data_IF_485214054634
#
_entry.id   IF_485214054634
#
_cell.length_a   1.000
_cell.length_b   1.000
_cell.length_c   1.000
_cell.angle_alpha   90.00
_cell.angle_beta   90.00
_cell.angle_gamma   90.00
#
_symmetry.space_group_name_H-M   'P 1'
#
loop_
_entity.id
_entity.type
_entity.pdbx_description
1 polymer ?
#
# COMPACT_ATOMS: atom_id res chain seq x y z
N UNK A 1 15.06 -6.16 12.55
CA UNK A 1 15.86 -5.05 11.13
C UNK A 1 15.64 -5.32 10.13
N UNK A 2 14.03 -5.90 10.18
CA UNK A 2 13.34 -5.98 8.53
C UNK A 2 13.66 -4.48 7.85
N UNK A 3 14.45 -4.13 6.49
CA UNK A 3 14.32 -3.89 5.77
C UNK A 3 13.10 -4.34 4.89
N UNK A 4 11.83 -4.18 4.69
CA UNK A 4 11.07 -3.77 4.03
C UNK A 4 10.61 -2.14 3.67
N UNK A 5 11.14 -2.16 2.19
CA UNK A 5 11.08 -0.82 1.18
C UNK A 5 11.90 0.37 1.77
N UNK A 6 13.19 0.16 1.16
CA UNK A 6 14.11 1.05 1.11
C UNK A 6 15.52 1.05 0.08
N UNK A 7 15.17 -0.59 -0.25
CA UNK A 7 16.44 -0.61 -1.67
C UNK A 7 16.00 -1.11 -3.04
N UNK A 8 16.25 -0.28 -4.20
CA UNK A 8 16.14 -0.98 -5.35
C UNK A 8 16.41 -1.87 -5.79
N UNK A 9 17.31 -2.72 -4.99
CA UNK A 9 18.10 -3.79 -5.53
C UNK A 9 17.25 -5.43 -5.44
N UNK A 10 15.90 -5.49 -4.68
CA UNK A 10 15.11 -6.90 -4.10
C UNK A 10 14.15 -6.75 -5.29
N UNK A 11 14.24 -7.38 -6.54
CA UNK A 11 13.23 -8.02 -6.94
C UNK A 11 12.46 -8.71 -6.46
N UNK A 12 10.88 -8.27 -6.92
CA UNK A 12 10.00 -8.86 -5.98
C UNK A 12 9.92 -10.47 -6.35
N UNK A 13 10.67 -11.44 -7.53
CA UNK A 13 11.20 -12.66 -7.25
C UNK A 13 11.84 -12.97 -5.87
N UNK A 14 12.22 -12.58 -5.30
CA UNK A 14 13.35 -12.69 -4.06
C UNK A 14 12.41 -12.29 -2.68
N UNK A 15 11.21 -11.58 -2.50
CA UNK A 15 10.97 -11.61 -1.75
C UNK A 15 9.47 -12.83 -1.21
N UNK A 16 9.18 -13.71 -0.27
CA UNK A 16 8.48 -14.17 -0.16
C UNK A 16 7.20 -13.79 0.61
N UNK A 17 6.92 -12.68 0.13
CA UNK A 17 5.45 -11.85 0.54
C UNK A 17 4.17 -13.08 0.18
N UNK A 18 4.54 -13.14 -1.45
CA UNK A 18 3.66 -14.33 -1.89
C UNK A 18 3.11 -15.40 -1.25
N UNK A 19 3.82 -16.13 -0.53
CA UNK A 19 4.18 -17.42 0.34
C UNK A 19 2.86 -17.55 1.60
N UNK A 20 2.68 -16.05 2.20
CA UNK A 20 2.32 -16.11 3.33
C UNK A 20 0.52 -16.16 3.71
N UNK A 21 0.20 -15.95 2.38
CA UNK A 21 -1.39 -16.27 2.27
C UNK A 21 -1.52 -17.97 2.07
N UNK A 22 -1.45 -18.42 3.28
CA UNK A 22 -1.84 -19.78 3.59
C UNK A 22 -3.61 -19.62 3.42
N UNK A 23 -4.01 -20.70 2.71
CA UNK A 23 -5.74 -20.61 2.12
C UNK A 23 -6.48 -21.63 3.05
N UNK A 24 -7.36 -20.97 3.61
CA UNK A 24 -8.70 -22.27 3.88
C UNK A 24 -9.08 -22.80 1.71
N UNK A 25 -8.94 -24.20 1.68
CA UNK A 25 -9.82 -23.92 1.01
C UNK A 25 -11.54 -23.97 0.38
N UNK A 26 -11.67 -23.24 -0.68
CA UNK A 26 -13.36 -23.97 -0.81
C UNK A 26 -13.56 -25.52 -0.82
N UNK A 27 -14.35 -26.04 -0.03
CA UNK A 27 -15.13 -27.27 0.10
C UNK A 27 -14.97 -27.95 -1.46
N UNK A 28 -13.64 -28.44 -2.34
CA UNK A 28 -13.52 -29.28 -2.98
C UNK A 28 -12.94 -29.05 -4.54
N UNK A 29 -12.27 -27.91 -3.83
CA UNK A 29 -11.01 -27.73 -5.32
C UNK A 29 -9.80 -28.12 -4.82
N UNK A 30 -9.06 -29.30 -5.49
CA UNK A 30 -7.67 -29.56 -5.83
C UNK A 30 -6.81 -28.84 -6.20
N UNK A 31 -5.76 -28.94 -5.10
CA UNK A 31 -4.42 -28.19 -5.30
C UNK A 31 -3.73 -28.18 -6.78
N UNK A 32 -3.50 -27.26 -7.93
CA UNK A 32 -2.80 -27.07 -9.06
C UNK A 32 -1.55 -26.19 -8.37
N UNK A 33 -0.39 -27.33 -8.21
CA UNK A 33 0.79 -26.68 -7.78
C UNK A 33 2.06 -25.88 -8.60
N UNK A 34 1.09 -25.49 -10.19
CA UNK A 34 1.93 -24.68 -10.38
C UNK A 34 1.84 -23.44 -11.10
N UNK A 35 1.35 -22.52 -10.12
CA UNK A 35 1.19 -21.32 -9.94
C UNK A 35 2.30 -20.56 -9.33
N UNK A 36 3.28 -20.00 -9.55
CA UNK A 36 4.21 -19.78 -8.21
C UNK A 36 4.20 -18.60 -8.01
N UNK A 37 2.98 -17.48 -8.31
CA UNK A 37 2.54 -16.29 -7.83
C UNK A 37 1.15 -16.29 -7.21
N UNK A 38 1.65 -17.27 -6.28
CA UNK A 38 0.05 -17.03 -5.87
C UNK A 38 -0.48 -16.29 -4.68
N UNK A 39 -1.16 -15.07 -5.02
CA UNK A 39 -1.85 -14.09 -4.43
C UNK A 39 -3.23 -14.21 -4.57
N UNK A 40 -3.84 -14.29 -3.10
CA UNK A 40 -4.80 -15.25 -3.24
C UNK A 40 -6.41 -14.40 -4.03
N UNK A 41 -6.98 -15.10 -4.72
CA UNK A 41 -8.41 -14.05 -5.50
C UNK A 41 -8.86 -12.96 -4.50
N UNK A 42 -9.25 -13.62 -3.46
CA UNK A 42 -10.25 -12.62 -2.49
C UNK A 42 -9.05 -12.58 -0.87
N UNK A 43 -8.88 -11.45 -0.38
CA UNK A 43 -9.09 -11.08 1.02
C UNK A 43 -10.36 -11.79 1.85
N UNK A 44 -10.11 -13.34 2.43
CA UNK A 44 -11.21 -14.34 3.31
C UNK A 44 -11.49 -13.52 4.62
N UNK A 45 -10.63 -12.65 5.24
CA UNK A 45 -10.69 -11.92 6.45
C UNK A 45 -9.96 -10.96 6.67
N UNK A 46 -10.23 -10.14 7.46
CA UNK A 46 -9.15 -9.38 8.75
C UNK A 46 -7.98 -10.06 9.16
N UNK A 47 -8.03 -11.04 9.28
CA UNK A 47 -7.02 -11.99 9.90
C UNK A 47 -5.85 -12.43 8.75
N UNK A 48 -6.16 -11.84 7.21
CA UNK A 48 -4.99 -11.66 6.54
C UNK A 48 -4.22 -10.61 6.94
N UNK A 49 -4.52 -9.47 7.01
CA UNK A 49 -3.91 -8.24 7.52
C UNK A 49 -3.45 -8.55 8.94
N UNK A 50 -3.82 -9.01 10.00
CA UNK A 50 -3.69 -9.20 10.86
C UNK A 50 -2.06 -10.35 10.91
N UNK A 51 -2.03 -11.44 9.93
CA UNK A 51 -1.07 -12.51 9.40
C UNK A 51 0.09 -11.69 8.89
N UNK A 52 -0.42 -11.09 7.68
CA UNK A 52 0.94 -9.74 7.39
C UNK A 52 1.63 -9.12 7.86
N UNK A 53 1.01 -8.80 9.33
CA UNK A 53 1.09 -7.70 10.12
C UNK A 53 2.65 -8.28 11.30
N UNK A 54 1.77 -9.39 11.49
CA UNK A 54 2.42 -10.67 12.76
C UNK A 54 3.80 -10.70 12.18
N UNK A 55 3.67 -11.09 10.43
CA UNK A 55 5.10 -11.35 9.37
C UNK A 55 5.95 -10.20 9.58
N UNK A 56 5.41 -8.94 9.56
CA UNK A 56 5.89 -7.88 9.04
C UNK A 56 7.12 -7.43 10.62
N UNK A 57 6.35 -7.27 11.61
CA UNK A 57 7.12 -6.70 12.97
C UNK A 57 7.67 -8.00 13.29
N UNK A 58 7.13 -9.36 13.21
CA UNK A 58 8.10 -10.14 13.90
C UNK A 58 7.55 -10.37 15.38
N UNK A 59 8.89 -10.40 16.31
CA UNK A 59 8.74 -10.34 17.58
C UNK A 59 8.10 -9.36 18.28
N UNK A 60 7.70 -8.57 17.67
CA UNK A 60 7.10 -7.28 18.45
C UNK A 60 5.92 -8.08 19.70
N UNK A 61 5.56 -7.38 20.53
CA UNK A 61 4.04 -6.82 20.92
C UNK A 61 3.47 -6.77 20.30
N UNK A 62 1.98 -6.81 20.11
CA UNK A 62 1.00 -5.57 18.85
C UNK A 62 1.37 -6.19 17.70
N UNK A 63 1.93 -7.33 17.32
CA UNK A 63 2.19 -7.88 16.21
C UNK A 63 1.01 -8.65 15.81
N UNK A 64 0.65 -8.43 15.03
CA UNK A 64 -0.88 -9.61 14.42
C UNK A 64 -1.93 -8.92 15.26
N UNK A 65 -2.35 -7.79 15.74
CA UNK A 65 -3.03 -7.96 16.89
C UNK A 65 -3.61 -6.20 16.73
N UNK A 66 -4.56 -5.86 16.61
CA UNK A 66 -5.09 -4.10 16.19
C UNK A 66 -5.23 -3.74 18.04
N UNK A 67 -4.96 -2.49 17.99
CA UNK A 67 -4.70 -1.34 18.92
C UNK A 67 -5.83 -2.16 19.85
N UNK A 68 -5.68 -2.01 21.42
CA UNK A 68 -6.99 -2.18 22.39
C UNK A 68 -7.06 -0.17 23.23
N UNK A 69 -6.62 0.93 22.06
CA UNK A 69 -6.73 2.13 22.89
C UNK A 69 -6.76 3.04 21.83
N UNK A 70 -7.14 4.06 21.75
CA UNK A 70 -7.14 5.50 21.06
C UNK A 70 -5.77 6.13 20.86
N UNK A 71 -4.96 5.97 19.78
CA UNK A 71 -4.22 6.36 19.55
C UNK A 71 -4.27 8.39 18.06
N UNK A 72 -2.86 9.03 18.47
CA UNK A 72 -2.77 9.94 17.96
C UNK A 72 -1.91 9.58 16.87
N UNK A 73 -2.61 9.89 15.02
CA UNK A 73 -1.60 9.80 14.28
C UNK A 73 -0.80 11.43 13.52
N UNK A 74 0.26 11.35 13.62
CA UNK A 74 0.84 12.60 13.45
C UNK A 74 1.26 13.29 14.76
N UNK A 75 2.40 14.85 15.06
CA UNK A 75 2.74 15.47 16.52
C UNK A 75 3.78 15.86 15.77
N UNK A 76 4.91 15.18 15.35
CA UNK A 76 6.33 16.09 15.02
C UNK A 76 6.82 17.10 15.10
N UNK A 77 5.77 17.82 13.45
CA UNK A 77 5.89 18.83 13.06
C UNK A 77 4.62 19.60 12.76
N UNK A 78 3.50 19.40 12.91
CA UNK A 78 2.30 19.80 12.90
C UNK A 78 1.01 18.95 13.80
N UNK A 79 -0.44 19.16 12.57
CA UNK A 79 -1.84 18.78 13.29
C UNK A 79 -2.20 17.10 13.54
N UNK A 80 -2.62 16.86 14.38
CA UNK A 80 -3.08 15.50 14.98
C UNK A 80 -4.03 15.13 14.38
N UNK A 81 -3.93 14.03 14.10
CA UNK A 81 -5.22 12.98 13.32
C UNK A 81 -5.87 11.91 13.98
N UNK A 82 -7.19 11.94 14.72
CA UNK A 82 -7.58 10.99 15.26
C UNK A 82 -7.93 10.07 14.56
N UNK A 83 -7.63 8.75 14.65
CA UNK A 83 -8.50 7.59 13.90
C UNK A 83 -9.36 7.01 14.09
N UNK A 84 -10.43 6.10 13.74
CA UNK A 84 -11.46 5.38 14.17
C UNK A 84 -10.90 4.95 15.42
N UNK A 85 -12.46 5.03 16.57
CA UNK A 85 -12.31 4.28 17.96
C UNK A 85 -11.70 3.10 18.08
N UNK A 86 -10.75 2.42 18.69
CA UNK A 86 -10.53 1.24 19.08
C UNK A 86 -11.63 0.37 18.99
N UNK A 87 -12.63 0.74 19.98
CA UNK A 87 -13.98 -0.12 19.87
C UNK A 87 -14.36 -0.57 18.38
N UNK A 88 -14.62 0.42 17.68
CA UNK A 88 -14.87 0.08 16.35
C UNK A 88 -14.21 -0.72 15.34
N UNK A 89 -12.45 -0.82 15.75
CA UNK A 89 -11.70 -1.23 14.82
C UNK A 89 -12.27 -3.01 14.30
N UNK A 90 -12.94 -3.76 15.11
CA UNK A 90 -13.28 -4.98 14.33
C UNK A 90 -14.27 -4.43 13.23
N UNK A 91 -15.07 -4.15 13.45
CA UNK A 91 -16.01 -3.43 12.12
C UNK A 91 -15.36 -2.99 11.09
N UNK A 92 -15.00 -1.56 11.23
CA UNK A 92 -14.07 -1.15 10.64
C UNK A 92 -13.10 -1.99 9.77
N UNK A 93 -12.48 -2.77 10.30
CA UNK A 93 -11.54 -3.91 9.33
C UNK A 93 -12.65 -4.50 8.45
N UNK A 94 -13.74 -5.33 9.10
CA UNK A 94 -14.73 -5.99 8.16
C UNK A 94 -15.21 -5.15 6.98
N UNK A 95 -15.28 -3.86 7.52
CA UNK A 95 -16.14 -3.36 6.49
C UNK A 95 -14.87 -3.01 5.51
N UNK A 96 -14.12 -2.63 5.58
CA UNK A 96 -12.33 -2.80 4.56
C UNK A 96 -12.61 -3.81 3.80
N UNK A 97 -12.03 -4.98 4.09
CA UNK A 97 -12.09 -6.20 3.78
C UNK A 97 -13.18 -6.25 2.18
N UNK A 98 -14.33 -6.05 2.96
CA UNK A 98 -15.61 -6.05 2.29
C UNK A 98 -15.61 -5.16 1.00
N UNK A 99 -15.38 -4.25 1.37
CA UNK A 99 -15.42 -3.46 0.44
C UNK A 99 -13.70 -3.67 -0.73
N UNK A 100 -13.11 -3.90 0.15
CA UNK A 100 -11.53 -4.33 -1.19
C UNK A 100 -12.22 -5.42 -1.99
N UNK A 101 -12.60 -6.49 -1.71
CA UNK A 101 -13.05 -7.60 -2.32
C UNK A 101 -14.20 -7.16 -3.07
N UNK A 102 -15.28 -6.23 -3.34
CA UNK A 102 -16.01 -5.80 -4.02
C UNK A 102 -15.48 -5.31 -5.15
N UNK A 103 -14.55 -4.30 -4.64
CA UNK A 103 -13.75 -3.11 -5.45
C UNK A 103 -12.73 -4.56 -6.71
N UNK A 104 -11.94 -4.95 -6.26
CA UNK A 104 -11.36 -6.03 -6.55
C UNK A 104 -11.92 -6.76 -7.94
N UNK A 105 -13.31 -7.10 -7.38
CA UNK A 105 -14.64 -7.72 -8.85
C UNK A 105 -15.01 -6.85 -9.71
N UNK A 106 -15.82 -5.82 -9.40
CA UNK A 106 -16.36 -5.17 -10.09
C UNK A 106 -15.56 -4.43 -11.01
N UNK A 107 -14.01 -4.54 -10.95
CA UNK A 107 -13.43 -3.70 -11.98
C UNK A 107 -13.59 -2.44 -12.16
N UNK A 108 -14.22 -1.82 -11.16
CA UNK A 108 -14.13 0.04 -11.66
C UNK A 108 -13.35 0.36 -11.63
N UNK A 109 -12.45 0.27 -10.51
CA UNK A 109 -10.80 1.26 -10.47
C UNK A 109 -9.79 0.12 -11.76
N UNK A 110 -9.07 1.23 -11.74
CA UNK A 110 -7.47 1.45 -12.69
C UNK A 110 -6.77 0.80 -11.72
N UNK A 111 -5.84 0.03 -11.51
CA UNK A 111 -4.70 -0.92 -10.95
C UNK A 111 -4.07 -0.25 -9.68
N UNK A 112 -3.49 1.46 -10.59
CA UNK A 112 -2.80 2.10 -9.39
C UNK A 112 -3.81 3.08 -8.56
N UNK A 113 -5.16 2.90 -8.65
CA UNK A 113 -6.31 3.53 -8.26
C UNK A 113 -6.95 2.85 -7.23
N UNK A 114 -7.24 1.43 -7.58
CA UNK A 114 -7.38 0.86 -6.50
C UNK A 114 -6.23 0.51 -5.50
N UNK A 115 -5.29 0.56 -5.58
CA UNK A 115 -3.93 0.10 -4.37
C UNK A 115 -3.82 1.20 -3.86
N UNK A 116 -3.93 2.54 -4.22
CA UNK A 116 -3.83 3.66 -3.67
C UNK A 116 -5.30 3.93 -2.29
N UNK A 117 -6.21 3.39 -3.14
CA UNK A 117 -7.26 4.14 -2.03
C UNK A 117 -7.38 3.01 -1.02
N UNK A 118 -7.02 1.72 -0.93
CA UNK A 118 -6.80 1.09 -0.52
C UNK A 118 -6.06 1.16 0.87
N UNK A 119 -4.78 1.29 0.14
CA UNK A 119 -3.49 2.05 0.97
C UNK A 119 -4.24 3.23 2.75
N UNK A 120 -4.91 4.54 1.35
CA UNK A 120 -5.39 5.17 2.26
C UNK A 120 -6.53 4.79 3.45
N UNK A 121 -7.10 4.22 2.78
CA UNK A 121 -8.53 3.50 3.50
C UNK A 121 -7.62 2.37 4.98
N UNK A 122 -6.66 2.29 4.79
CA UNK A 122 -6.13 1.34 6.04
C UNK A 122 -5.40 2.03 6.54
N UNK A 123 -4.38 3.51 6.37
CA UNK A 123 -4.24 4.70 6.99
C UNK A 123 -4.87 5.25 7.90
N UNK A 124 -6.09 5.36 7.48
CA UNK A 124 -7.18 6.50 7.87
C UNK A 124 -7.66 5.47 8.73
N UNK A 125 -8.07 4.31 9.06
CA UNK A 125 -8.52 2.92 9.83
C UNK A 125 -7.81 2.89 10.89
N UNK A 126 -6.14 2.96 10.86
CA UNK A 126 -5.02 2.85 11.56
C UNK A 126 -5.39 1.79 12.87
N UNK A 127 -5.33 0.33 12.02
CA UNK A 127 -5.75 -0.82 13.12
C UNK A 127 -4.93 -1.04 13.74
N UNK A 128 -3.71 -0.73 14.03
CA UNK A 128 -2.64 -1.00 14.97
C UNK A 128 -1.67 0.09 15.40
N UNK A 129 -1.51 -0.51 16.68
CA UNK A 129 -0.45 0.49 17.93
C UNK A 129 0.78 0.52 16.85
N UNK A 130 1.59 0.08 15.79
CA UNK A 130 2.91 0.68 14.58
C UNK A 130 2.87 -0.19 13.80
N UNK A 131 3.33 0.20 12.95
CA UNK A 131 3.55 -0.57 11.22
C UNK A 131 2.42 -0.32 10.27
N UNK A 132 1.22 0.85 10.42
CA UNK A 132 0.23 0.63 9.87
C UNK A 132 0.92 1.36 7.90
N UNK A 133 1.92 2.28 8.48
CA UNK A 133 2.30 2.59 6.86
C UNK A 133 3.08 1.17 6.31
N UNK A 134 3.42 0.40 7.25
CA UNK A 134 4.52 -0.63 6.61
C UNK A 134 3.42 -1.28 5.75
N UNK A 135 2.37 -1.38 6.89
CA UNK A 135 1.43 -2.31 5.95
C UNK A 135 0.71 -2.01 4.61
N UNK A 136 0.31 -1.05 5.04
CA UNK A 136 -0.22 -0.24 4.00
C UNK A 136 0.36 0.19 2.35
N UNK A 137 1.76 0.45 2.35
CA UNK A 137 2.58 0.42 1.45
C UNK A 137 2.93 -1.02 0.61
N UNK A 138 2.35 -2.30 1.58
CA UNK A 138 2.57 -3.83 1.43
C UNK A 138 1.42 -4.24 0.60
N UNK A 139 0.70 -3.56 1.39
CA UNK A 139 -0.85 -3.97 0.97
C UNK A 139 -1.33 -3.47 -0.90
N UNK A 140 -0.46 -2.00 -1.44
CA UNK A 140 -0.69 -1.17 -2.08
C UNK A 140 0.17 -2.22 -3.28
N UNK A 141 1.45 -2.90 -3.10
CA UNK A 141 2.04 -3.12 -3.83
C UNK A 141 1.66 -4.91 -4.40
N UNK A 142 0.89 -5.39 -3.53
CA UNK A 142 0.10 -6.62 -3.66
C UNK A 142 -0.72 -6.43 -4.31
N UNK A 143 -1.79 -5.66 -4.22
CA UNK A 143 -2.56 -5.02 -5.11
C UNK A 143 -1.61 -4.82 -6.47
N UNK A 144 -1.06 -4.31 -6.48
CA UNK A 144 -0.74 -4.17 -8.05
C UNK A 144 0.11 -5.68 -8.70
N UNK A 145 0.77 -6.30 -8.21
CA UNK A 145 1.66 -7.60 -8.63
C UNK A 145 0.01 -8.53 -8.98
N UNK A 146 -0.81 -8.40 -8.00
CA UNK A 146 -1.98 -9.31 -8.51
C UNK A 146 -2.57 -8.78 -10.31
N UNK A 147 -2.69 -7.56 -10.33
CA UNK A 147 -2.57 -7.32 -11.74
C UNK A 147 -1.53 -6.90 -12.68
N UNK A 148 -0.35 -7.61 -12.63
CA UNK A 148 0.61 -7.63 -13.14
C UNK A 148 1.89 -6.95 -13.62
N UNK A 149 1.34 -5.50 -12.58
CA UNK A 149 1.73 -4.22 -12.70
C UNK A 149 3.19 -4.48 -11.73
N UNK A 150 4.42 -3.56 -11.90
CA UNK A 150 5.16 -3.74 -11.09
C UNK A 150 5.32 -2.85 -9.59
N UNK A 151 5.73 -3.14 -8.92
CA UNK A 151 5.75 -2.48 -7.21
C UNK A 151 6.15 -1.21 -7.26
N UNK A 152 5.89 -0.47 -6.61
CA UNK A 152 5.97 0.48 -6.32
C UNK A 152 6.85 1.14 -5.60
N UNK A 153 7.76 1.99 -5.35
CA UNK A 153 8.91 2.25 -4.32
C UNK A 153 8.46 3.66 -4.33
N UNK A 154 8.35 4.25 -2.70
CA UNK A 154 7.63 6.39 -2.96
C UNK A 154 9.56 6.12 -2.11
N UNK A 155 10.61 6.86 -3.45
CA UNK A 155 11.90 7.70 -2.81
C UNK A 155 11.58 8.24 -1.70
N UNK A 156 12.84 8.34 -0.65
CA UNK A 156 13.04 9.28 0.18
C UNK A 156 13.08 11.02 -0.30
N UNK A 157 12.87 11.27 -1.28
CA UNK A 157 12.76 12.66 -2.15
C UNK A 157 11.33 12.68 -2.46
N UNK A 158 10.69 12.25 -2.28
CA UNK A 158 9.24 12.27 -2.52
C UNK A 158 8.51 11.75 -0.88
N UNK A 159 8.91 11.37 0.11
CA UNK A 159 8.56 11.09 1.65
C UNK A 159 7.48 12.38 2.13
N UNK A 160 8.30 13.61 1.72
CA UNK A 160 7.27 14.79 2.16
C UNK A 160 5.88 14.89 1.54
N UNK A 161 5.79 14.63 0.19
CA UNK A 161 5.14 14.98 -0.75
C UNK A 161 4.10 14.06 -0.71
N UNK A 162 4.80 12.44 -0.08
CA UNK A 162 3.78 11.26 0.04
C UNK A 162 2.69 11.99 1.91
N UNK A 163 3.29 12.02 2.53
CA UNK A 163 2.62 12.65 3.67
C UNK A 163 2.09 13.53 3.27
N UNK A 164 2.43 14.24 2.75
CA UNK A 164 1.52 15.58 2.99
C UNK A 164 -0.27 14.92 1.78
N UNK A 165 0.07 14.24 1.07
CA UNK A 165 -0.92 13.92 0.54
C UNK A 165 -2.10 12.82 1.22
N UNK A 166 -1.59 12.07 1.99
CA UNK A 166 -2.20 11.45 3.16
C UNK A 166 -3.05 12.10 4.42
N UNK A 167 -1.80 13.19 4.80
CA UNK A 167 -2.31 14.53 5.48
C UNK A 167 -3.78 15.18 5.02
N UNK A 168 -4.02 15.77 3.29
CA UNK A 168 -4.53 16.07 3.42
C UNK A 168 -6.02 15.32 2.63
N UNK A 169 -5.55 14.31 2.21
CA UNK A 169 -6.85 13.16 2.67
C UNK A 169 -7.72 12.54 3.72
N UNK A 170 -6.78 12.82 4.79
CA UNK A 170 -7.55 12.45 6.48
C UNK A 170 -7.98 13.38 6.69
N UNK A 171 -7.93 14.42 6.11
CA UNK A 171 -8.68 16.11 6.64
C UNK A 171 -9.94 16.47 5.65
N UNK A 172 -10.04 15.96 4.35
CA UNK A 172 -11.12 16.45 3.31
C UNK A 172 -11.79 15.09 3.22
N UNK A 173 -11.60 14.04 3.60
CA UNK A 173 -12.18 12.56 3.26
C UNK A 173 -11.94 12.41 2.10
N UNK A 174 -11.06 13.63 0.79
CA UNK A 174 -10.56 13.30 -0.48
C UNK A 174 -8.87 12.70 -0.97
N UNK A 175 -9.00 11.24 -1.19
CA UNK A 175 -7.92 11.05 -1.95
C UNK A 175 -7.43 11.06 -2.79
N UNK A 176 -7.95 11.72 -3.63
CA UNK A 176 -7.96 11.91 -5.39
C UNK A 176 -6.52 11.74 -5.74
N UNK A 177 -5.78 13.68 -4.96
CA UNK A 177 -4.69 13.59 -4.98
C UNK A 177 -3.42 12.35 -4.67
N UNK A 178 -4.01 11.98 -3.61
CA UNK A 178 -2.84 10.54 -3.63
C UNK A 178 -3.14 9.66 -4.47
N UNK A 179 -4.06 9.14 -4.97
CA UNK A 179 -4.63 8.33 -5.88
C UNK A 179 -3.29 9.01 -7.16
N UNK A 180 -3.67 9.97 -8.04
CA UNK A 180 -2.80 10.40 -8.87
C UNK A 180 -1.56 10.44 -8.24
N UNK A 181 -0.96 10.56 -7.96
CA UNK A 181 0.67 10.33 -7.09
C UNK A 181 1.30 8.78 -6.89
N UNK A 182 0.26 8.34 -6.30
CA UNK A 182 0.35 6.65 -7.15
C UNK A 182 0.18 6.32 -8.19
N UNK A 183 -0.78 6.68 -8.66
CA UNK A 183 -1.12 6.45 -10.19
C UNK A 183 0.70 6.69 -11.13
N UNK A 184 0.72 8.40 -10.64
CA UNK A 184 2.16 8.26 -11.29
C UNK A 184 3.37 7.62 -11.33
N UNK A 185 3.18 7.15 -10.18
CA UNK A 185 4.40 6.01 -9.13
C UNK A 185 4.96 5.03 -9.94
N UNK A 186 3.30 4.04 -10.33
CA UNK A 186 2.78 3.62 -10.84
C UNK A 186 3.52 3.16 -12.15
N UNK A 187 3.15 4.28 -13.19
CA UNK A 187 3.43 4.50 -14.45
C UNK A 187 4.91 4.60 -14.37
N UNK A 188 5.87 5.16 -13.47
CA UNK A 188 7.28 5.20 -13.90
C UNK A 188 7.77 3.96 -13.96
N UNK A 189 7.10 3.58 -12.66
CA UNK A 189 7.68 2.44 -12.48
C UNK A 189 7.60 0.97 -13.75
N UNK A 190 6.74 1.03 -14.28
CA UNK A 190 5.99 0.08 -15.39
C UNK A 190 7.42 0.41 -16.67
N UNK A 191 7.34 2.15 -16.74
CA UNK A 191 8.18 2.18 -18.26
C UNK A 191 9.80 1.81 -17.38
N UNK A 192 10.14 2.06 -16.81
CA UNK A 192 11.38 1.69 -16.25
C UNK A 192 12.25 0.62 -16.79
N UNK A 193 11.66 -0.09 -17.67
CA UNK A 193 11.80 -1.73 -18.16
C UNK A 193 12.02 -1.30 -19.45
N UNK A 194 11.78 -0.32 -20.28
CA UNK A 194 12.54 0.21 -21.93
C UNK A 194 14.14 0.19 -21.34
N UNK A 195 14.16 0.46 -19.98
CA UNK A 195 15.85 0.61 -19.39
C UNK A 195 16.57 -0.56 -19.40
N UNK A 196 16.23 -1.82 -19.19
CA UNK A 196 17.21 -2.45 -19.02
C UNK A 196 17.29 -3.09 -20.69
N UNK A 197 17.20 -2.75 -21.78
CA UNK A 197 17.69 -2.52 -23.23
C UNK A 197 18.76 -1.63 -23.22
N UNK A 198 19.17 -0.49 -22.37
CA UNK A 198 20.39 0.55 -22.94
C UNK A 198 19.94 1.83 -21.43
N UNK A 199 20.46 1.54 -20.42
CA UNK A 199 20.69 3.22 -19.54
C UNK A 199 21.22 4.27 -20.08
N UNK A 200 20.90 4.91 -20.79
CA UNK A 200 21.13 6.46 -21.32
C UNK A 200 21.31 6.88 -19.85
N UNK A 201 21.99 7.72 -19.52
CA UNK A 201 22.76 8.45 -18.18
C UNK A 201 21.21 9.73 -18.22
N UNK A 202 20.70 10.63 -19.14
CA UNK A 202 20.35 11.56 -19.15
C UNK A 202 19.37 12.52 -18.35
N UNK A 203 18.72 11.40 -16.95
CA UNK A 203 17.78 12.38 -16.66
C UNK A 203 16.47 13.07 -16.55
N UNK A 204 16.31 12.58 -17.93
CA UNK A 204 14.88 13.26 -18.81
C UNK A 204 13.44 12.88 -17.65
N UNK A 205 13.38 11.75 -17.43
CA UNK A 205 12.02 11.06 -16.61
C UNK A 205 11.93 11.78 -15.50
N UNK A 206 13.45 12.14 -14.21
CA UNK A 206 14.16 12.39 -13.71
C UNK A 206 13.42 13.99 -13.21
N UNK A 207 13.78 14.65 -14.31
CA UNK A 207 13.12 16.12 -14.93
C UNK A 207 12.08 16.29 -15.09
N UNK A 208 11.55 15.19 -15.85
CA UNK A 208 9.93 15.33 -15.85
C UNK A 208 8.95 15.53 -14.79
N UNK A 209 9.28 14.01 -13.64
CA UNK A 209 9.05 14.01 -12.43
C UNK A 209 9.20 15.14 -11.64
N UNK A 210 9.67 16.01 -11.41
CA UNK A 210 10.47 17.04 -10.93
C UNK A 210 9.72 18.12 -11.20
N UNK A 211 9.70 18.30 -12.79
CA UNK A 211 8.80 19.17 -13.54
C UNK A 211 7.01 19.15 -13.12
N UNK A 212 6.76 17.87 -13.01
CA UNK A 212 5.60 18.03 -12.55
C UNK A 212 5.43 18.30 -11.14
N UNK A 213 6.01 17.88 -10.09
CA UNK A 213 6.56 18.16 -8.72
C UNK A 213 5.97 19.77 -8.71
N UNK A 214 7.05 20.68 -9.86
CA UNK A 214 7.48 21.67 -9.35
C UNK A 214 6.37 22.86 -9.96
N UNK A 215 5.36 22.61 -11.12
CA UNK A 215 3.92 22.69 -11.05
C UNK A 215 3.17 23.05 -10.08
N UNK A 216 3.00 21.78 -9.50
CA UNK A 216 1.81 21.62 -8.62
C UNK A 216 2.52 22.42 -7.44
N UNK A 217 3.57 22.64 -7.09
CA UNK A 217 3.69 23.29 -5.47
C UNK A 217 3.84 25.03 -6.01
N UNK A 218 3.58 25.13 -7.56
CA UNK A 218 2.67 26.56 -7.98
C UNK A 218 1.48 26.65 -7.55
N UNK A 219 0.44 25.67 -8.49
CA UNK A 219 -0.60 26.27 -8.35
C UNK A 219 -1.38 25.82 -6.94
N UNK A 220 -0.85 25.42 -5.95
CA UNK A 220 -1.43 26.17 -4.53
C UNK A 220 -0.48 27.17 -3.23
N UNK A 221 -0.64 28.38 -4.02
CA UNK A 221 -0.06 29.21 -3.74
C UNK A 221 -1.74 30.63 -4.12
#
# INVERSE_FOLDING_TARGET
>A
MIFVIINPRISSSKLPIVRYFEFEPRSGEQQNIADQTNIPSRFNSDLCLLKLHNYVLGRHRAAGRLRERDVEVGGEEGEVFEPVEWEELPEQMAMFVRWLNEKMEDGEFGAGELAARAHHRLTFVHPFEDGNGRIARLLLNILLERRAFKPVFIPDELRVDYYRHLKDASKTGNCDEFVKFVCFLQQCADEGDAHEAGADESGAEWEELMRWMEMRRMDGR
#
